data_IF_763329049259
#
_entry.id   IF_763329049259
#
_cell.length_a   1.000
_cell.length_b   1.000
_cell.length_c   1.000
_cell.angle_alpha   90.00
_cell.angle_beta   90.00
_cell.angle_gamma   90.00
#
_symmetry.space_group_name_H-M   'P 1'
#
loop_
_entity.id
_entity.type
_entity.pdbx_description
1 polymer ?
#
# COMPACT_ATOMS: atom_id res chain seq x y z
N UNK A 1 18.15 9.78 -3.79
CA UNK A 1 17.83 9.37 -2.65
C UNK A 1 16.23 8.86 -2.90
N UNK A 2 15.71 7.92 -2.90
CA UNK A 2 14.35 7.79 -3.23
C UNK A 2 13.36 8.34 -1.92
N UNK A 3 12.57 9.51 -2.85
CA UNK A 3 11.30 9.91 -1.43
C UNK A 3 10.11 9.39 -1.73
N UNK A 4 9.71 8.68 -0.68
CA UNK A 4 8.57 8.88 -0.57
C UNK A 4 7.23 10.08 -0.58
N UNK A 5 6.70 10.07 -1.51
CA UNK A 5 5.46 11.23 -1.43
C UNK A 5 3.84 11.01 -0.88
N UNK A 6 3.40 11.62 -0.50
CA UNK A 6 2.14 11.94 -0.21
C UNK A 6 1.27 12.21 -1.81
N UNK A 7 0.62 11.49 -2.29
CA UNK A 7 -0.02 11.79 -4.00
C UNK A 7 -1.50 12.17 -3.23
N UNK A 8 -1.46 13.88 -3.92
CA UNK A 8 -2.65 14.24 -3.97
C UNK A 8 -3.93 13.88 -4.21
N UNK A 9 -5.14 13.70 -4.15
CA UNK A 9 -6.40 13.26 -4.99
C UNK A 9 -6.86 14.60 -5.80
N UNK A 10 -6.37 14.47 -7.05
CA UNK A 10 -6.97 14.81 -8.08
C UNK A 10 -6.84 14.55 -9.43
N UNK A 11 -7.25 15.45 -10.64
CA UNK A 11 -6.88 14.49 -12.15
C UNK A 11 -5.92 14.16 -12.21
N UNK A 12 -4.46 15.09 -12.24
CA UNK A 12 -3.63 14.84 -12.42
C UNK A 12 -2.91 13.03 -11.48
N UNK A 13 -3.61 13.38 -10.54
CA UNK A 13 -3.32 11.71 -9.82
C UNK A 13 -3.89 10.53 -10.11
N UNK A 14 -5.10 10.84 -11.37
CA UNK A 14 -5.65 9.73 -11.96
C UNK A 14 -4.70 9.65 -12.67
N UNK A 15 -4.65 10.36 -13.84
CA UNK A 15 -3.46 10.42 -14.98
C UNK A 15 -2.32 9.77 -14.53
N UNK A 16 -1.58 9.88 -13.85
CA UNK A 16 -0.38 9.10 -13.44
C UNK A 16 -0.56 7.75 -12.79
N UNK A 17 -2.25 7.39 -12.79
CA UNK A 17 -2.46 6.07 -12.55
C UNK A 17 -2.99 5.31 -13.47
N UNK A 18 -2.71 6.00 -14.83
CA UNK A 18 -3.21 5.48 -16.26
C UNK A 18 -1.93 4.10 -16.61
N UNK A 19 -0.64 4.82 -15.83
CA UNK A 19 0.50 3.51 -16.34
C UNK A 19 0.27 2.48 -15.60
N UNK A 20 -0.45 2.70 -14.37
CA UNK A 20 -0.74 1.45 -13.46
C UNK A 20 -1.95 0.58 -13.97
N UNK A 21 -2.56 1.42 -14.36
CA UNK A 21 -3.47 0.63 -15.90
C UNK A 21 -3.58 -0.05 -16.82
N UNK A 22 -2.47 0.41 -18.11
CA UNK A 22 -1.87 0.18 -18.65
C UNK A 22 -1.06 -0.75 -18.61
N UNK A 23 -0.11 -0.93 -17.89
CA UNK A 23 1.29 -1.88 -17.40
C UNK A 23 0.90 -2.55 -16.24
N UNK A 24 0.26 -2.21 -15.39
CA UNK A 24 0.24 -2.33 -13.97
C UNK A 24 -0.88 -3.68 -14.06
N UNK A 25 -1.25 -4.42 -12.43
CA UNK A 25 -1.87 -5.78 -12.39
C UNK A 25 -3.47 -4.96 -12.25
N UNK A 26 -3.97 -5.80 -12.99
CA UNK A 26 -5.99 -5.65 -12.96
C UNK A 26 -6.26 -5.42 -11.67
N UNK A 27 -6.03 -6.69 -11.03
CA UNK A 27 -6.55 -6.59 -9.39
C UNK A 27 -6.43 -5.28 -8.38
N UNK A 28 -4.99 -4.75 -9.33
CA UNK A 28 -4.60 -3.30 -8.27
C UNK A 28 -4.99 -1.89 -8.90
N UNK A 29 -6.09 -2.06 -9.44
CA UNK A 29 -6.54 -0.64 -9.83
C UNK A 29 -7.18 0.09 -8.93
N UNK A 30 -6.65 1.32 -9.05
CA UNK A 30 -7.42 2.38 -7.88
C UNK A 30 -8.22 3.41 -7.80
N UNK A 31 -8.65 2.84 -9.38
CA UNK A 31 -9.71 3.96 -9.91
C UNK A 31 -11.06 4.01 -8.97
N UNK A 32 -11.51 3.15 -8.43
CA UNK A 32 -13.29 3.19 -7.44
C UNK A 32 -12.77 4.02 -6.38
N UNK A 33 -11.59 3.50 -5.84
CA UNK A 33 -11.18 4.42 -4.36
C UNK A 33 -10.33 5.68 -4.73
N UNK A 34 -10.09 6.00 -5.54
CA UNK A 34 -9.32 7.57 -6.16
C UNK A 34 -10.76 8.07 -5.95
N UNK A 35 -12.02 7.77 -7.12
CA UNK A 35 -13.13 8.54 -7.14
C UNK A 35 -13.95 8.80 -6.19
N UNK A 36 -13.88 8.17 -4.91
CA UNK A 36 -14.67 7.75 -3.59
C UNK A 36 -14.03 8.58 -2.65
N UNK A 37 -12.21 8.97 -2.61
CA UNK A 37 -11.63 9.98 -2.27
C UNK A 37 -12.19 11.57 -3.15
N UNK A 38 -12.17 11.29 -3.91
CA UNK A 38 -12.13 12.48 -4.57
C UNK A 38 -13.75 12.91 -4.43
N UNK A 39 -14.63 12.63 -4.05
CA UNK A 39 -15.59 13.23 -3.17
C UNK A 39 -15.74 13.31 -1.58
N UNK A 40 -14.86 13.23 -1.38
CA UNK A 40 -14.81 13.65 0.42
C UNK A 40 -13.78 14.58 0.57
N UNK A 41 -13.79 15.90 0.08
CA UNK A 41 -13.02 17.04 -0.02
C UNK A 41 -12.47 17.10 0.98
N UNK A 42 -13.04 17.05 2.03
CA UNK A 42 -12.22 16.56 3.69
C UNK A 42 -10.95 15.53 4.09
N UNK A 43 -10.74 14.75 3.24
CA UNK A 43 -10.05 13.04 3.40
C UNK A 43 -8.67 13.70 2.83
N UNK A 44 -7.48 13.37 3.96
CA UNK A 44 -6.37 13.10 3.55
C UNK A 44 -5.71 12.20 2.91
N UNK A 45 -5.39 12.33 1.55
CA UNK A 45 -5.12 11.19 0.72
C UNK A 45 -4.29 10.18 1.05
N UNK A 46 -4.66 8.85 1.08
CA UNK A 46 -4.46 7.66 1.23
C UNK A 46 -3.15 6.84 0.48
N UNK A 47 -2.76 7.80 -0.36
CA UNK A 47 -1.76 7.74 -1.30
C UNK A 47 -0.62 7.88 -1.45
N UNK A 48 0.04 7.04 -1.54
CA UNK A 48 2.31 7.31 -1.87
C UNK A 48 2.91 6.92 -3.12
N UNK A 49 3.88 7.20 -3.08
CA UNK A 49 4.46 6.95 -4.22
C UNK A 49 5.59 7.12 -4.41
N UNK A 50 6.51 6.39 -5.99
CA UNK A 50 8.03 7.08 -6.23
C UNK A 50 8.13 7.51 -6.68
N UNK A 51 8.59 8.80 -7.72
CA UNK A 51 8.70 9.41 -8.58
C UNK A 51 9.80 8.39 -9.08
N UNK A 52 10.39 8.54 -10.50
CA UNK A 52 11.68 7.56 -11.02
C UNK A 52 11.33 9.31 -12.48
N UNK A 53 12.64 10.11 -12.32
CA UNK A 53 12.07 11.32 -13.26
C UNK A 53 10.95 11.62 -13.11
N UNK A 54 10.45 12.06 -14.06
CA UNK A 54 9.07 12.48 -14.10
C UNK A 54 7.84 11.18 -14.47
N UNK A 55 8.12 10.06 -14.35
CA UNK A 55 6.85 9.10 -14.40
C UNK A 55 6.92 8.27 -12.92
N UNK A 56 5.22 8.16 -12.29
CA UNK A 56 5.39 7.76 -11.24
C UNK A 56 5.69 6.15 -11.32
N UNK A 57 6.70 5.77 -10.72
CA UNK A 57 6.97 4.19 -10.99
C UNK A 57 6.78 3.07 -10.35
N UNK A 58 6.38 3.70 -8.58
CA UNK A 58 6.01 2.99 -7.39
C UNK A 58 4.87 3.84 -6.43
N UNK A 59 4.11 2.91 -6.43
CA UNK A 59 2.50 3.69 -5.70
C UNK A 59 2.30 2.61 -4.06
N UNK A 60 1.32 2.84 -3.70
CA UNK A 60 0.94 2.65 -2.64
C UNK A 60 -0.58 3.28 -2.07
N UNK A 61 -1.90 2.35 -1.29
CA UNK A 61 -2.45 2.65 -0.58
C UNK A 61 -2.41 2.62 0.82
N UNK A 62 -2.14 3.49 1.97
CA UNK A 62 -2.26 3.15 2.89
C UNK A 62 -3.18 3.95 4.00
N UNK A 63 -4.03 3.38 4.89
CA UNK A 63 -4.99 3.85 5.69
C UNK A 63 -5.06 3.68 6.87
N UNK A 64 -5.07 4.44 7.90
CA UNK A 64 -4.93 4.40 9.43
C UNK A 64 -6.42 3.79 9.89
N UNK A 65 -6.95 2.87 10.55
CA UNK A 65 -7.85 2.10 11.15
C UNK A 65 -7.69 2.34 12.84
N UNK A 66 -8.45 3.31 13.01
CA UNK A 66 -8.89 4.02 14.21
C UNK A 66 -9.81 2.06 15.18
N UNK A 67 -10.29 1.24 14.99
CA UNK A 67 -10.98 0.61 15.44
C UNK A 67 -9.67 -0.81 15.32
N UNK A 68 -9.06 -1.11 16.32
CA UNK A 68 -8.03 -1.76 16.23
C UNK A 68 -8.17 -3.84 16.40
N UNK A 69 -7.55 -4.43 15.08
CA UNK A 69 -8.14 -5.44 15.70
C UNK A 69 -7.26 -6.52 16.15
N UNK A 70 -7.92 -6.33 17.70
CA UNK A 70 -6.83 -6.87 18.91
C UNK A 70 -6.88 -8.12 18.91
N UNK A 71 -7.07 -9.06 18.08
CA UNK A 71 -6.84 -10.22 17.76
C UNK A 71 -5.51 -10.55 17.31
N UNK A 72 -5.10 -9.45 16.63
CA UNK A 72 -4.41 -9.37 15.74
C UNK A 72 -2.88 -8.57 16.68
N UNK A 73 -3.47 -7.50 17.02
CA UNK A 73 -2.67 -6.30 17.48
C UNK A 73 -3.15 -5.63 18.88
N UNK A 74 -3.14 -6.34 19.80
CA UNK A 74 -3.77 -6.45 20.89
C UNK A 74 -2.95 -4.97 22.20
N UNK A 75 -2.02 -4.83 21.58
CA UNK A 75 -0.94 -3.76 22.30
C UNK A 75 -1.25 -2.12 21.88
N UNK A 76 -2.60 -2.39 20.64
CA UNK A 76 -2.18 -0.91 19.62
C UNK A 76 -3.43 -0.04 19.79
N UNK A 77 -3.96 1.14 19.76
CA UNK A 77 -5.15 1.45 19.49
C UNK A 77 -5.89 1.53 18.10
N UNK A 78 -4.69 1.53 17.07
CA UNK A 78 -4.63 1.59 15.84
C UNK A 78 -4.28 1.12 15.18
N UNK A 79 -4.04 0.80 13.95
CA UNK A 79 -3.12 0.16 12.85
C UNK A 79 -3.44 0.43 11.78
N UNK A 80 -2.10 0.07 10.71
CA UNK A 80 -1.89 1.18 9.17
C UNK A 80 -3.07 -0.58 8.18
N UNK A 81 -3.52 -0.20 6.89
CA UNK A 81 -4.15 -1.35 6.05
C UNK A 81 -3.28 -0.67 5.02
N UNK A 82 -2.41 -1.47 4.74
CA UNK A 82 -1.52 -1.60 3.39
C UNK A 82 -2.19 -2.22 2.13
N UNK A 83 -2.47 -1.82 1.49
CA UNK A 83 -3.20 -2.19 0.13
C UNK A 83 -2.64 -1.78 -1.32
N UNK A 84 -2.57 -2.48 -2.43
CA UNK A 84 -2.27 -2.39 -3.98
C UNK A 84 -0.75 -1.64 -3.96
N UNK A 85 -0.15 -2.39 -2.75
CA UNK A 85 1.56 -1.58 -3.08
C UNK A 85 1.59 -2.39 -4.55
N UNK A 86 2.68 -1.82 -5.82
CA UNK A 86 2.64 -1.90 -6.70
C UNK A 86 3.91 -0.61 -7.22
N UNK A 87 4.76 -1.92 -8.17
CA UNK A 87 5.60 -0.76 -8.53
C UNK A 87 5.43 -1.65 -9.99
N UNK A 88 6.01 -0.55 -11.19
CA UNK A 88 5.88 -0.75 -12.76
C UNK A 88 7.06 -2.03 -13.01
N UNK A 89 6.57 -2.81 -13.76
CA UNK A 89 7.64 -3.70 -14.88
C UNK A 89 9.25 -2.88 -14.67
N UNK A 90 9.16 -1.88 -15.56
CA UNK A 90 10.49 -1.38 -15.58
C UNK A 90 11.29 -0.75 -14.44
N UNK A 91 10.67 -0.27 -13.50
CA UNK A 91 11.24 0.08 -12.31
C UNK A 91 11.49 -0.84 -10.95
N UNK A 92 10.84 -2.07 -11.32
CA UNK A 92 11.10 -3.45 -10.29
C UNK A 92 12.45 -3.20 -9.77
N UNK A 93 12.74 -4.29 -8.97
CA UNK A 93 14.07 -4.74 -8.27
C UNK A 93 15.20 -3.18 -8.36
N UNK A 94 14.68 -2.49 -7.69
CA UNK A 94 15.41 -1.15 -7.46
C UNK A 94 15.04 -0.53 -6.58
N UNK A 95 14.47 -1.69 -5.64
CA UNK A 95 14.19 -1.42 -4.32
C UNK A 95 12.76 -0.61 -3.60
N UNK A 96 12.16 -0.09 -5.00
CA UNK A 96 10.69 1.20 -4.30
C UNK A 96 9.83 0.52 -3.73
N UNK A 97 9.32 -0.95 -3.64
CA UNK A 97 8.39 -1.41 -2.93
C UNK A 97 9.32 -1.84 -1.88
N UNK A 98 10.11 -2.33 -1.60
CA UNK A 98 10.85 -1.84 0.09
C UNK A 98 10.92 -0.60 0.73
N UNK A 99 11.30 0.32 -0.15
CA UNK A 99 11.26 2.31 0.29
C UNK A 99 9.58 2.56 0.82
N UNK A 100 8.45 1.55 -0.03
CA UNK A 100 7.00 1.92 0.61
C UNK A 100 6.55 1.47 1.43
N UNK A 101 7.63 0.06 1.99
CA UNK A 101 7.58 -0.82 3.10
C UNK A 101 7.81 -0.16 4.27
N UNK A 102 8.98 0.12 4.11
CA UNK A 102 10.03 0.74 5.24
C UNK A 102 9.19 2.29 5.67
N UNK A 103 8.61 3.03 4.68
CA UNK A 103 8.22 4.04 5.05
C UNK A 103 6.48 4.46 5.87
N UNK A 104 5.97 2.64 5.39
CA UNK A 104 4.93 2.63 6.09
C UNK A 104 5.04 2.08 7.74
N UNK A 105 6.39 1.59 7.80
CA UNK A 105 6.91 0.63 9.46
C UNK A 105 7.16 2.11 9.74
N UNK A 106 8.10 2.87 9.22
CA UNK A 106 8.53 3.98 10.49
C UNK A 106 7.32 4.93 10.75
N UNK A 107 6.22 4.89 10.90
CA UNK A 107 5.04 5.47 11.56
C UNK A 107 5.00 4.44 13.01
N UNK A 108 5.77 3.54 13.07
CA UNK A 108 5.80 2.98 14.20
C UNK A 108 4.23 2.35 14.56
N UNK A 109 3.05 2.48 13.88
CA UNK A 109 1.82 1.45 13.89
C UNK A 109 1.94 -0.38 13.63
N UNK A 110 1.50 -0.95 13.48
CA UNK A 110 1.29 -2.49 13.21
C UNK A 110 0.96 -2.11 11.77
N UNK A 111 0.79 -3.07 11.06
CA UNK A 111 0.36 -2.93 9.39
C UNK A 111 -0.40 -4.52 9.08
N UNK A 112 -1.74 -4.25 8.64
CA UNK A 112 -2.04 -5.15 7.53
C UNK A 112 -2.46 -4.98 6.10
N UNK A 113 -1.77 -6.36 5.65
CA UNK A 113 -1.65 -6.27 3.78
C UNK A 113 -2.25 -7.36 3.88
N UNK A 114 -2.82 -7.31 2.76
CA UNK A 114 -3.45 -7.87 1.51
C UNK A 114 -3.03 -8.24 0.61
N UNK A 115 -2.17 -9.51 0.91
CA UNK A 115 -1.36 -9.95 -0.61
C UNK A 115 -1.80 -10.13 -1.70
N UNK A 116 -1.75 -9.40 -2.78
CA UNK A 116 -2.17 -9.74 -4.37
C UNK A 116 -1.16 -10.16 -5.16
N UNK A 117 -1.36 -10.81 -6.43
CA UNK A 117 -0.29 -11.03 -7.65
C UNK A 117 1.18 -12.05 -6.92
N UNK A 118 0.53 -12.63 -6.27
CA UNK A 118 1.88 -13.84 -5.49
C UNK A 118 2.89 -13.00 -4.85
N UNK A 119 2.60 -11.53 -4.48
CA UNK A 119 3.43 -10.96 -3.39
C UNK A 119 3.42 -11.66 -2.46
N UNK A 120 3.09 -12.57 -1.80
CA UNK A 120 2.94 -12.82 -0.24
C UNK A 120 4.81 -13.24 0.08
N UNK A 121 5.24 -13.52 -0.65
CA UNK A 121 6.52 -14.00 -0.72
C UNK A 121 7.56 -12.59 -0.30
N UNK A 122 7.36 -11.88 -1.03
CA UNK A 122 7.47 -10.36 -0.54
C UNK A 122 7.18 -9.91 0.49
N UNK A 123 6.41 -9.94 0.95
CA UNK A 123 5.95 -9.39 2.64
C UNK A 123 6.82 -10.66 3.16
N UNK A 124 6.54 -11.40 3.46
CA UNK A 124 7.43 -12.16 4.41
C UNK A 124 8.83 -12.14 4.56
N UNK A 125 9.68 -11.74 3.23
CA UNK A 125 10.59 -11.75 3.18
C UNK A 125 11.19 -10.21 3.92
N UNK A 126 9.91 -9.27 3.94
CA UNK A 126 10.24 -8.36 4.61
C UNK A 126 9.32 -7.94 6.28
N UNK A 127 9.78 -9.28 6.47
CA UNK A 127 9.25 -9.41 8.12
C UNK A 127 7.75 -9.48 8.83
N UNK A 128 7.08 -9.95 7.40
CA UNK A 128 5.43 -9.66 7.95
C UNK A 128 5.40 -11.31 7.70
N UNK A 129 4.09 -11.52 9.10
CA UNK A 129 4.10 -12.81 9.91
C UNK A 129 2.38 -13.37 8.63
N UNK A 130 2.32 -14.37 8.14
CA UNK A 130 1.61 -14.71 7.29
C UNK A 130 0.57 -15.49 8.50
N UNK A 131 -0.60 -15.22 8.13
CA UNK A 131 -1.99 -15.45 9.37
C UNK A 131 -2.31 -16.85 8.99
N UNK A 132 -1.87 -17.18 7.77
CA UNK A 132 -2.55 -18.64 6.86
C UNK A 132 -4.36 -18.54 7.05
N UNK A 133 -4.50 -17.19 6.64
CA UNK A 133 -6.08 -16.97 6.38
C UNK A 133 -6.07 -15.77 5.09
N UNK A 134 -7.78 -16.33 4.64
CA UNK A 134 -7.55 -15.55 3.32
C UNK A 134 -8.71 -14.00 3.35
N UNK A 135 -8.63 -13.31 3.12
CA UNK A 135 -10.01 -12.17 2.71
C UNK A 135 -10.75 -12.71 2.06
N UNK A 136 -12.03 -12.00 2.45
CA UNK A 136 -13.39 -12.17 1.75
C UNK A 136 -13.06 -12.58 0.30
N UNK A 137 -11.75 -12.36 -0.58
CA UNK A 137 -11.69 -12.56 -2.22
C UNK A 137 -10.54 -13.48 -1.99
N UNK A 138 -10.17 -14.41 -1.24
CA UNK A 138 -8.88 -15.15 -1.14
C UNK A 138 -7.99 -15.35 -1.16
N UNK A 139 -7.46 -13.25 -1.02
CA UNK A 139 -6.47 -12.97 -1.11
C UNK A 139 -5.24 -13.36 0.31
N UNK A 140 -4.30 -13.89 0.48
CA UNK A 140 -3.44 -13.78 1.71
C UNK A 140 -3.30 -12.68 2.28
N UNK A 141 -3.78 -12.83 3.99
CA UNK A 141 -3.52 -11.88 4.60
C UNK A 141 -2.35 -12.00 5.70
N UNK A 142 -1.29 -10.74 5.40
CA UNK A 142 -0.44 -10.82 6.10
C UNK A 142 -0.62 -9.79 7.75
N UNK A 143 -0.01 -9.80 8.50
CA UNK A 143 0.80 -8.72 9.39
C UNK A 143 1.93 -8.41 9.87
N UNK A 144 2.37 -7.32 10.30
CA UNK A 144 3.90 -6.95 10.67
C UNK A 144 3.08 -5.66 12.21
N UNK A 145 4.28 -5.74 13.05
CA UNK A 145 3.91 -5.07 14.11
C UNK A 145 5.45 -4.67 14.67
N UNK A 146 5.68 -3.41 15.26
CA UNK A 146 7.01 -2.62 15.99
C UNK A 146 7.59 -3.56 16.80
N UNK A 147 7.01 -4.16 17.70
CA UNK A 147 6.86 -4.76 18.87
C UNK A 147 7.29 -6.95 18.15
N UNK A 148 7.80 -7.15 17.34
CA UNK A 148 8.11 -8.30 16.75
C UNK A 148 9.31 -8.46 17.13
#
# INVERSE_FOLDING_TARGET
MTSVKRLDINYRTDELFEDFRNFGNGDLYLVDELRGEMIDASSDSPFYGIYVGDRLGARMALYRKGDVEEKHFPNFDDYNVLWKLEVLRDFQNRGYGKALLDFAKNQGLPIKVIARNQSKQFFIKHGFTDLEEANKEGHDVLVWSPDQ
#
